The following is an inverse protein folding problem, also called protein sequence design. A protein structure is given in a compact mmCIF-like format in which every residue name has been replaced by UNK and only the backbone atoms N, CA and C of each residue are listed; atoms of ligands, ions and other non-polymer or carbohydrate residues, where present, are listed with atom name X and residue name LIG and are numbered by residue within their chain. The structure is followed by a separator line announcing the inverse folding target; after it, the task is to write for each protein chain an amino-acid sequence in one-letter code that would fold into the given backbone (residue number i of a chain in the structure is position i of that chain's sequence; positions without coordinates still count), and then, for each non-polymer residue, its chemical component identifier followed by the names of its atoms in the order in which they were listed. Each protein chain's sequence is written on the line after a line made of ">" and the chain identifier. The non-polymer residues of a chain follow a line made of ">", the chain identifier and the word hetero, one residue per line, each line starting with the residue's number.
data_IF_390603447458
#
_entry.id   IF_390603447458
#
_cell.length_a   1.000
_cell.length_b   1.000
_cell.length_c   1.000
_cell.angle_alpha   90.00
_cell.angle_beta   90.00
_cell.angle_gamma   90.00
#
_symmetry.space_group_name_H-M   'P 1'
#
loop_
_entity.id
_entity.type
_entity.pdbx_description
1 polymer ?
#
# COMPACT_ATOMS: atom_id res chain seq x y z
N UNK A 1 22.93 -31.14 -7.77
CA UNK A 1 22.52 -29.76 -7.63
C UNK A 1 24.29 -28.98 -7.31
N UNK A 2 24.51 -27.84 -7.56
CA UNK A 2 26.08 -27.20 -7.72
C UNK A 2 26.28 -26.85 -6.09
N UNK A 3 26.96 -27.30 -5.24
CA UNK A 3 27.90 -26.73 -4.44
C UNK A 3 29.16 -26.19 -4.47
N UNK A 4 28.86 -24.79 -3.84
CA UNK A 4 30.09 -23.92 -3.78
C UNK A 4 30.80 -24.07 -2.56
N UNK A 5 31.72 -22.67 -2.52
CA UNK A 5 32.42 -22.78 -0.75
C UNK A 5 32.43 -20.92 -0.80
N UNK A 6 32.23 -20.70 0.52
CA UNK A 6 32.29 -19.05 0.77
C UNK A 6 33.81 -19.03 1.08
N UNK A 7 33.99 -17.36 0.22
CA UNK A 7 35.34 -17.44 0.01
C UNK A 7 35.77 -15.87 0.32
N UNK A 8 34.51 -15.14 0.93
CA UNK A 8 34.61 -14.20 1.34
C UNK A 8 32.98 -13.58 2.35
N UNK A 9 32.95 -13.21 3.61
CA UNK A 9 32.10 -12.62 3.89
C UNK A 9 32.21 -11.05 4.38
N UNK A 10 31.20 -10.39 3.54
CA UNK A 10 31.39 -8.51 3.77
C UNK A 10 29.72 -8.14 4.33
N UNK A 11 29.86 -8.79 5.58
CA UNK A 11 27.90 -8.61 5.74
C UNK A 11 27.08 -6.87 5.78
N UNK A 12 26.52 -7.12 4.25
CA UNK A 12 25.21 -8.41 4.42
C UNK A 12 25.52 -8.98 2.62
N UNK A 13 26.94 -8.68 2.13
CA UNK A 13 27.54 -9.56 0.88
C UNK A 13 28.31 -10.55 1.40
N UNK A 14 28.14 -11.82 0.81
CA UNK A 14 28.82 -12.84 0.79
C UNK A 14 29.27 -13.09 -0.46
N UNK A 15 30.47 -13.66 -0.83
CA UNK A 15 30.96 -14.24 -2.35
C UNK A 15 31.33 -15.57 -1.98
N UNK A 16 30.60 -16.65 -3.37
CA UNK A 16 30.92 -17.51 -2.99
C UNK A 16 31.54 -18.11 -4.48
N UNK A 17 32.67 -19.19 -4.62
CA UNK A 17 33.13 -19.69 -5.52
C UNK A 17 32.78 -21.01 -5.65
N UNK A 18 32.16 -21.39 -7.20
CA UNK A 18 31.74 -22.51 -7.33
C UNK A 18 32.72 -23.48 -8.57
N UNK A 19 32.73 -24.47 -8.22
CA UNK A 19 34.15 -25.34 -9.31
C UNK A 19 33.51 -25.24 -10.74
N UNK A 20 34.59 -25.48 -11.72
CA UNK A 20 34.09 -25.51 -13.42
C UNK A 20 33.51 -24.33 -14.02
N UNK A 21 33.74 -23.19 -13.50
CA UNK A 21 32.31 -22.83 -14.00
C UNK A 21 31.35 -22.61 -14.14
N UNK A 22 30.52 -23.67 -13.43
CA UNK A 22 29.49 -23.97 -13.31
C UNK A 22 28.34 -23.40 -12.60
N UNK A 23 28.32 -21.64 -13.11
CA UNK A 23 27.89 -20.64 -11.91
C UNK A 23 26.28 -20.36 -11.88
N UNK A 24 25.61 -20.62 -10.26
CA UNK A 24 24.17 -20.09 -10.52
C UNK A 24 23.82 -18.96 -11.15
N UNK A 25 22.09 -18.94 -11.75
CA UNK A 25 22.29 -17.45 -12.67
C UNK A 25 22.08 -16.39 -11.36
N UNK A 26 21.86 -15.34 -11.81
CA UNK A 26 21.61 -14.31 -11.17
C UNK A 26 20.36 -14.16 -10.24
N UNK A 27 20.05 -13.65 -9.18
CA UNK A 27 18.18 -13.97 -8.35
C UNK A 27 18.11 -15.33 -8.21
N UNK A 28 19.20 -16.92 -8.31
CA UNK A 28 19.39 -17.85 -8.04
C UNK A 28 18.94 -18.02 -6.08
N UNK A 29 18.70 -18.56 -5.89
CA UNK A 29 18.70 -18.72 -4.49
C UNK A 29 19.70 -19.58 -3.91
N UNK A 30 20.49 -19.52 -3.23
CA UNK A 30 21.86 -20.40 -2.50
C UNK A 30 21.51 -20.40 -0.99
N UNK A 31 21.65 -21.97 -0.11
CA UNK A 31 21.79 -22.19 1.09
C UNK A 31 23.02 -22.59 1.42
N UNK A 32 23.13 -22.04 3.26
CA UNK A 32 23.98 -22.20 3.76
C UNK A 32 23.80 -23.17 5.35
N UNK A 33 24.37 -24.52 5.53
CA UNK A 33 24.43 -24.28 6.78
C UNK A 33 25.07 -24.04 7.62
N UNK A 34 24.17 -22.97 8.54
CA UNK A 34 25.36 -21.70 9.66
C UNK A 34 24.90 -23.08 10.98
N UNK A 35 26.03 -23.91 11.02
CA UNK A 35 25.78 -24.21 12.49
C UNK A 35 24.40 -25.13 13.02
N UNK A 36 23.46 -25.29 12.07
CA UNK A 36 22.37 -26.19 12.17
C UNK A 36 21.14 -25.15 11.75
N UNK A 37 21.47 -23.99 11.83
CA UNK A 37 20.62 -22.81 10.98
C UNK A 37 20.77 -22.82 9.64
N UNK A 38 19.40 -22.93 8.53
CA UNK A 38 19.59 -22.54 7.48
C UNK A 38 19.56 -21.24 7.15
N UNK A 39 20.38 -20.58 6.42
CA UNK A 39 20.48 -19.18 5.91
C UNK A 39 20.57 -19.29 4.41
N UNK A 40 20.00 -18.31 3.95
CA UNK A 40 19.57 -17.98 2.23
C UNK A 40 20.47 -16.91 2.09
N UNK A 41 20.84 -16.44 0.62
CA UNK A 41 21.01 -16.20 -0.23
C UNK A 41 20.78 -16.03 -1.66
N UNK A 42 20.45 -14.70 -2.11
CA UNK A 42 20.54 -14.53 -3.07
C UNK A 42 21.56 -13.98 -3.95
N UNK A 43 21.80 -14.78 -5.72
CA UNK A 43 22.88 -14.50 -6.19
C UNK A 43 22.72 -12.94 -6.87
N UNK A 44 23.56 -11.89 -6.63
CA UNK A 44 22.98 -10.64 -7.13
C UNK A 44 24.31 -10.32 -8.49
N UNK A 45 25.34 -10.50 -8.51
CA UNK A 45 26.30 -10.64 -9.56
C UNK A 45 27.45 -11.85 -10.14
N UNK A 46 27.42 -11.93 -11.20
CA UNK A 46 28.97 -13.05 -11.19
C UNK A 46 30.27 -11.72 -10.99
N UNK A 47 31.08 -11.73 -10.71
CA UNK A 47 32.38 -11.07 -10.58
C UNK A 47 33.68 -11.57 -10.82
N UNK A 48 33.96 -12.81 -11.69
CA UNK A 48 34.88 -13.68 -11.70
C UNK A 48 35.48 -14.58 -11.39
N UNK A 49 36.23 -14.97 -12.49
CA UNK A 49 36.92 -16.25 -11.28
C UNK A 49 35.75 -17.27 -10.20
N UNK A 50 34.92 -18.06 -11.06
CA UNK A 50 34.02 -18.87 -10.82
C UNK A 50 33.37 -18.36 -9.54
N UNK A 51 33.70 -17.16 -9.19
CA UNK A 51 32.57 -16.39 -7.98
C UNK A 51 31.44 -15.71 -8.37
N UNK A 52 30.54 -15.92 -7.70
CA UNK A 52 28.90 -15.03 -7.24
C UNK A 52 29.06 -14.42 -6.34
N UNK A 53 28.53 -12.88 -5.80
CA UNK A 53 28.60 -12.23 -5.13
C UNK A 53 26.69 -11.88 -4.72
N UNK A 54 26.56 -12.90 -3.40
CA UNK A 54 25.40 -12.33 -3.15
C UNK A 54 25.07 -11.48 -1.72
N UNK A 55 23.57 -11.70 -1.83
CA UNK A 55 23.27 -10.65 -0.67
C UNK A 55 22.85 -11.97 0.69
N UNK A 56 22.69 -11.24 1.85
CA UNK A 56 22.10 -12.07 2.73
C UNK A 56 20.44 -12.02 2.65
N UNK A 57 19.75 -12.94 2.79
CA UNK A 57 18.06 -12.72 3.22
C UNK A 57 17.83 -13.21 4.58
N UNK A 58 18.97 -13.81 5.25
CA UNK A 58 19.06 -13.94 6.40
C UNK A 58 20.45 -13.63 7.20
N UNK A 59 19.83 -13.31 8.47
CA UNK A 59 21.34 -13.14 9.30
C UNK A 59 22.49 -13.76 9.15
N UNK A 60 23.36 -13.43 8.94
CA UNK A 60 24.92 -13.86 8.64
C UNK A 60 25.57 -14.15 9.68
N UNK A 61 25.46 -13.53 10.72
CA UNK A 61 26.27 -13.95 12.29
C UNK A 61 26.48 -15.55 12.51
N UNK A 62 28.07 -15.67 12.66
CA UNK A 62 28.20 -17.07 12.14
C UNK A 62 28.86 -17.60 10.54
N UNK A 63 28.93 -16.98 9.85
CA UNK A 63 29.04 -16.99 8.55
C UNK A 63 30.38 -16.74 8.35
N UNK A 64 31.07 -17.79 8.25
CA UNK A 64 32.60 -18.29 7.45
C UNK A 64 33.64 -18.45 6.68
N UNK A 65 34.42 -18.40 5.89
CA UNK A 65 35.02 -18.76 4.78
C UNK A 65 35.00 -20.19 4.83
N UNK A 66 34.89 -20.82 3.89
CA UNK A 66 34.82 -22.87 3.24
C UNK A 66 34.05 -23.33 3.78
N UNK A 67 32.84 -22.68 4.11
CA UNK A 67 31.54 -23.07 4.49
C UNK A 67 30.83 -23.68 2.98
N UNK A 68 30.60 -24.76 3.26
CA UNK A 68 29.23 -25.25 2.04
C UNK A 68 28.50 -24.53 1.98
N UNK A 69 27.96 -24.08 0.34
CA UNK A 69 26.93 -23.56 -0.31
C UNK A 69 25.97 -24.49 -0.98
N UNK A 70 25.06 -24.28 -1.04
CA UNK A 70 24.55 -25.21 -2.07
C UNK A 70 23.19 -24.45 -2.87
N UNK A 71 23.64 -24.15 -4.37
CA UNK A 71 22.31 -24.20 -5.23
C UNK A 71 21.16 -24.63 -5.22
N UNK A 72 20.05 -23.85 -4.93
CA UNK A 72 18.76 -24.37 -4.94
C UNK A 72 18.38 -24.42 -6.22
N UNK A 73 18.95 -23.97 -7.65
CA UNK A 73 18.84 -24.35 -9.37
C UNK A 73 17.47 -23.30 -9.65
N UNK A 74 17.18 -22.64 -8.32
CA UNK A 74 15.89 -21.31 -8.58
C UNK A 74 16.00 -20.21 -7.50
N UNK A 75 15.16 -19.14 -8.13
CA UNK A 75 14.81 -18.18 -7.07
C UNK A 75 14.18 -18.59 -5.81
N UNK A 76 13.76 -17.53 -5.60
CA UNK A 76 12.82 -17.93 -3.90
C UNK A 76 11.90 -18.04 -3.94
N UNK A 77 11.11 -19.37 -3.58
CA UNK A 77 9.78 -19.71 -3.70
C UNK A 77 9.39 -19.43 -2.37
N UNK A 78 7.98 -19.15 -2.50
CA UNK A 78 7.03 -18.81 -1.70
C UNK A 78 5.95 -19.30 -1.49
N UNK A 79 5.21 -19.62 -0.45
CA UNK A 79 3.83 -20.78 -0.72
C UNK A 79 2.62 -19.31 -1.18
N UNK A 80 1.64 -19.70 -1.94
CA UNK A 80 0.90 -18.91 -2.88
C UNK A 80 -0.55 -20.07 -2.41
N UNK A 81 -1.93 -19.45 -2.56
CA UNK A 81 -2.90 -19.73 -2.95
C UNK A 81 -3.65 -19.60 -1.38
N UNK A 82 -4.82 -20.12 -1.06
CA UNK A 82 -5.49 -19.40 -0.39
C UNK A 82 -5.03 -20.18 1.26
N UNK A 83 -4.60 -21.08 1.47
CA UNK A 83 -3.68 -21.61 2.61
C UNK A 83 -2.82 -20.57 3.39
N UNK A 84 -2.41 -19.35 2.38
CA UNK A 84 -1.95 -18.21 3.27
C UNK A 84 -2.60 -17.28 3.90
N UNK A 85 -3.90 -17.54 3.53
CA UNK A 85 -4.67 -16.19 4.27
C UNK A 85 -4.82 -16.77 5.46
N UNK A 86 -4.77 -15.66 6.12
CA UNK A 86 -4.90 -15.62 7.87
C UNK A 86 -3.54 -15.63 8.39
N UNK A 87 -2.33 -16.03 7.51
CA UNK A 87 -1.47 -16.52 8.32
C UNK A 87 0.27 -15.46 7.70
N UNK A 88 1.35 -15.57 8.58
CA UNK A 88 2.20 -14.23 8.60
C UNK A 88 3.38 -14.90 8.56
N UNK A 89 4.45 -14.56 7.25
CA UNK A 89 5.54 -15.02 7.21
C UNK A 89 6.07 -13.70 7.37
N UNK A 90 7.59 -14.50 6.82
CA UNK A 90 8.78 -13.85 6.34
C UNK A 90 8.90 -13.21 4.96
N UNK A 91 10.04 -13.22 4.27
CA UNK A 91 10.39 -12.69 3.31
C UNK A 91 10.61 -14.44 2.25
N UNK A 92 10.85 -15.27 2.96
CA UNK A 92 11.41 -16.63 2.47
C UNK A 92 9.80 -17.60 2.32
N UNK A 93 8.97 -16.91 2.65
CA UNK A 93 7.42 -17.43 2.70
C UNK A 93 7.56 -18.36 4.15
N UNK A 94 8.75 -18.77 4.56
CA UNK A 94 8.21 -19.24 6.25
C UNK A 94 7.12 -18.91 7.30
N UNK A 95 6.38 -19.45 7.98
CA UNK A 95 5.31 -19.29 8.43
C UNK A 95 6.50 -18.36 10.10
N UNK A 96 5.88 -17.18 10.46
CA UNK A 96 6.40 -16.84 11.62
C UNK A 96 5.08 -16.61 12.65
N UNK A 97 4.02 -16.80 12.62
CA UNK A 97 2.70 -16.91 13.67
C UNK A 97 2.65 -18.17 14.68
N UNK A 98 3.43 -18.87 14.56
CA UNK A 98 3.92 -19.97 15.61
C UNK A 98 2.71 -21.19 14.87
N UNK A 99 2.47 -21.11 13.96
CA UNK A 99 1.38 -22.49 13.65
C UNK A 99 2.41 -23.01 12.49
N UNK A 100 1.75 -24.10 12.06
CA UNK A 100 2.22 -25.28 11.21
C UNK A 100 2.92 -24.29 9.64
N UNK A 101 3.92 -24.78 8.81
CA UNK A 101 4.67 -24.63 8.29
C UNK A 101 3.81 -24.62 6.54
N UNK A 102 3.61 -24.01 5.50
CA UNK A 102 2.73 -24.41 4.34
C UNK A 102 4.38 -25.17 3.41
N UNK A 103 4.80 -26.30 3.70
CA UNK A 103 5.98 -26.89 3.08
C UNK A 103 5.11 -27.33 1.91
N UNK A 104 3.82 -28.42 2.37
CA UNK A 104 3.22 -29.30 1.24
C UNK A 104 1.82 -27.80 -0.08
N UNK A 105 1.92 -26.78 0.00
CA UNK A 105 1.48 -26.11 -0.81
C UNK A 105 2.20 -25.43 -2.41
N UNK A 106 1.47 -25.50 -2.80
CA UNK A 106 2.07 -24.78 -4.10
C UNK A 106 2.99 -23.67 -4.10
N UNK A 107 3.96 -23.57 -4.51
CA UNK A 107 5.29 -22.22 -4.35
C UNK A 107 5.23 -21.79 -5.32
N UNK A 108 5.60 -20.40 -5.44
CA UNK A 108 5.73 -19.35 -6.83
C UNK A 108 6.64 -18.83 -6.49
N UNK A 109 8.54 -18.60 -7.43
CA UNK A 109 9.39 -18.03 -7.63
C UNK A 109 8.78 -16.24 -7.46
N UNK A 110 9.94 -15.44 -6.34
CA UNK A 110 9.06 -14.35 -5.97
C UNK A 110 9.72 -13.10 -7.39
N UNK A 111 10.98 -14.25 -8.09
CA UNK A 111 10.95 -12.91 -9.74
C UNK A 111 10.04 -13.05 -10.54
N UNK A 112 9.09 -12.62 -10.96
CA UNK A 112 8.35 -12.63 -12.15
C UNK A 112 7.95 -11.36 -12.76
N UNK A 113 8.33 -11.59 -14.17
CA UNK A 113 8.05 -10.94 -15.37
C UNK A 113 6.72 -9.96 -15.65
N UNK A 114 6.66 -9.11 -15.35
CA UNK A 114 5.40 -8.33 -15.74
C UNK A 114 4.48 -9.30 -16.09
N UNK A 115 3.03 -8.99 -16.34
CA UNK A 115 1.70 -9.05 -17.26
C UNK A 115 2.35 -8.31 -18.87
N UNK A 116 2.38 -9.52 -20.18
CA UNK A 116 2.89 -8.92 -21.33
C UNK A 116 1.57 -7.89 -22.10
N UNK A 117 1.86 -7.11 -22.51
CA UNK A 117 0.73 -6.12 -23.16
C UNK A 117 -0.30 -6.98 -24.05
N UNK A 118 -0.80 -8.69 -24.43
CA UNK A 118 -1.61 -9.02 -24.67
C UNK A 118 -2.58 -9.55 -23.29
N UNK A 119 -2.00 -9.52 -22.12
CA UNK A 119 -2.71 -9.88 -20.91
C UNK A 119 -3.16 -8.52 -20.31
N UNK A 120 -2.46 -7.46 -20.28
CA UNK A 120 -3.16 -6.72 -19.70
C UNK A 120 -4.27 -6.16 -20.12
N UNK A 121 -5.05 -5.40 -19.04
CA UNK A 121 -6.65 -4.97 -19.28
C UNK A 121 -6.41 -3.76 -19.81
N UNK A 122 -7.18 -3.04 -21.43
CA UNK A 122 -7.24 -1.67 -21.63
C UNK A 122 -8.06 -0.70 -20.96
N UNK A 123 -9.10 -1.22 -19.91
CA UNK A 123 -10.10 -0.61 -19.81
C UNK A 123 -9.38 -0.06 -18.18
N UNK A 124 -10.04 1.11 -18.16
CA UNK A 124 -9.93 1.67 -16.59
C UNK A 124 -11.36 1.78 -15.91
N UNK A 125 -11.06 0.77 -15.01
CA UNK A 125 -12.34 0.59 -14.28
C UNK A 125 -12.27 1.16 -12.90
N UNK A 126 -13.00 2.24 -12.22
CA UNK A 126 -13.06 2.64 -11.08
C UNK A 126 -12.87 1.13 -10.05
N UNK A 127 -12.13 1.03 -9.05
CA UNK A 127 -12.10 -0.02 -7.92
C UNK A 127 -13.38 0.87 -6.86
N UNK A 128 -14.44 0.50 -6.25
CA UNK A 128 -15.14 1.13 -5.62
C UNK A 128 -14.47 0.62 -4.10
N UNK A 129 -14.55 1.96 -3.18
CA UNK A 129 -13.80 1.31 -1.88
C UNK A 129 -14.88 1.53 -0.86
N UNK A 130 -16.01 2.28 -0.85
CA UNK A 130 -17.34 2.05 -0.31
C UNK A 130 -16.73 3.28 0.70
N UNK A 131 -16.01 4.38 0.97
CA UNK A 131 -15.48 5.10 1.07
C UNK A 131 -15.52 6.72 0.65
N UNK A 132 -16.70 7.03 1.49
CA UNK A 132 -17.06 8.39 0.18
C UNK A 132 -16.10 9.41 -0.31
N UNK A 133 -15.17 9.71 0.83
CA UNK A 133 -14.10 10.69 0.08
C UNK A 133 -13.30 10.21 -0.92
N UNK A 134 -12.49 8.81 -0.79
CA UNK A 134 -11.86 7.99 -1.52
C UNK A 134 -12.61 8.12 -3.14
N UNK A 135 -13.83 7.44 -3.04
CA UNK A 135 -14.79 7.75 -4.03
C UNK A 135 -14.95 8.56 -5.14
N UNK A 136 -14.85 9.82 -4.14
CA UNK A 136 -15.71 10.86 -5.30
C UNK A 136 -14.24 11.90 -5.63
N UNK A 137 -13.42 12.00 -4.70
CA UNK A 137 -12.38 13.04 -4.92
C UNK A 137 -11.28 12.69 -5.48
N UNK A 138 -11.04 11.26 -4.62
CA UNK A 138 -9.69 10.68 -5.61
C UNK A 138 -9.57 9.16 -5.45
N UNK A 139 -10.62 8.87 -6.14
CA UNK A 139 -10.85 7.34 -7.14
C UNK A 139 -9.63 6.37 -7.33
N UNK A 140 -9.79 5.38 -6.83
CA UNK A 140 -9.47 4.33 -7.01
C UNK A 140 -9.28 3.51 -8.17
N UNK A 141 -8.47 3.44 -9.43
CA UNK A 141 -8.43 2.23 -10.20
C UNK A 141 -7.93 1.07 -10.12
N UNK A 142 -8.83 -0.10 -10.86
CA UNK A 142 -8.70 -1.39 -10.54
C UNK A 142 -7.30 -1.63 -11.28
N UNK A 143 -6.50 -2.30 -10.73
CA UNK A 143 -4.70 -2.13 -11.59
C UNK A 143 -3.79 -0.89 -11.02
N UNK A 144 -4.56 0.13 -10.43
CA UNK A 144 -3.60 1.11 -10.05
C UNK A 144 -2.48 1.27 -8.70
N UNK A 145 -2.03 1.85 -8.59
CA UNK A 145 -0.83 2.09 -7.72
C UNK A 145 -1.26 3.58 -6.91
N UNK A 146 -1.21 3.62 -6.14
CA UNK A 146 -1.85 4.21 -4.92
C UNK A 146 -0.96 4.38 -3.57
N UNK A 147 -0.48 5.89 -3.95
CA UNK A 147 0.18 6.38 -2.42
C UNK A 147 -0.32 6.75 -1.61
N UNK A 148 -0.35 6.29 -0.26
CA UNK A 148 -1.25 6.64 0.92
C UNK A 148 0.27 7.69 1.92
N UNK A 149 -0.01 8.56 2.42
CA UNK A 149 1.05 9.92 2.61
C UNK A 149 0.10 10.22 4.51
N UNK A 150 0.84 10.24 5.24
CA UNK A 150 0.18 10.18 6.41
C UNK A 150 1.18 10.62 7.77
N UNK A 151 1.45 11.87 8.26
CA UNK A 151 2.06 10.85 9.65
C UNK A 151 1.58 10.26 10.72
N UNK A 152 2.35 9.67 11.80
CA UNK A 152 1.70 9.05 13.00
C UNK A 152 0.27 9.44 13.33
N UNK A 153 -0.32 8.22 13.89
CA UNK A 153 -1.90 8.78 14.56
C UNK A 153 -2.92 9.90 13.75
N UNK A 154 -2.80 9.55 12.57
CA UNK A 154 -3.57 9.39 11.16
C UNK A 154 -4.70 8.74 10.72
N UNK A 155 -4.60 7.89 11.68
CA UNK A 155 -5.51 6.81 11.36
C UNK A 155 -5.05 5.53 10.12
N UNK A 156 -4.30 6.32 9.65
CA UNK A 156 -3.70 5.16 8.54
C UNK A 156 -4.18 3.65 8.83
N UNK A 157 -3.95 2.65 9.47
CA UNK A 157 -4.04 1.49 9.93
C UNK A 157 -5.42 1.37 9.71
N UNK A 158 -6.60 2.22 10.62
CA UNK A 158 -8.08 1.73 10.55
C UNK A 158 -8.28 1.66 8.76
N UNK A 159 -7.59 2.88 7.85
CA UNK A 159 -8.25 2.81 6.73
C UNK A 159 -7.99 1.90 5.53
N UNK A 160 -6.70 1.22 6.03
CA UNK A 160 -6.42 0.30 6.05
C UNK A 160 -6.84 -1.05 5.77
N UNK A 161 -7.51 -1.58 7.44
CA UNK A 161 -8.15 -2.62 7.55
C UNK A 161 -9.67 -2.21 6.85
N UNK A 162 -10.20 -0.82 6.76
CA UNK A 162 -11.55 -0.90 6.30
C UNK A 162 -11.67 -0.91 4.69
N UNK A 163 -10.00 -1.02 4.03
CA UNK A 163 -10.29 -0.69 2.48
C UNK A 163 -10.26 -2.60 2.81
N UNK A 164 -9.55 -2.90 3.58
CA UNK A 164 -9.74 -4.87 3.10
C UNK A 164 -11.03 -5.39 3.83
N UNK A 165 -11.75 -4.96 4.60
CA UNK A 165 -13.16 -5.02 4.92
C UNK A 165 -14.33 -4.69 3.93
N UNK A 166 -14.03 -3.51 2.89
CA UNK A 166 -14.75 -3.50 1.99
C UNK A 166 -14.59 -4.14 1.04
N UNK A 167 -13.63 -4.59 0.34
CA UNK A 167 -13.33 -5.28 -1.08
C UNK A 167 -13.75 -7.10 -0.60
N UNK A 168 -13.35 -7.31 0.24
CA UNK A 168 -13.69 -8.81 0.87
C UNK A 168 -15.03 -8.68 1.05
N UNK A 169 -15.75 -7.87 1.52
CA UNK A 169 -17.39 -8.32 1.56
C UNK A 169 -18.21 -7.81 0.29
N UNK A 170 -17.42 -6.88 -0.51
CA UNK A 170 -18.40 -6.31 -1.79
C UNK A 170 -17.67 -6.69 -2.84
N UNK A 171 -16.22 -7.00 -3.11
CA UNK A 171 -15.87 -7.54 -3.98
C UNK A 171 -15.41 -9.13 -4.34
N UNK A 172 -15.24 -9.40 -3.20
CA UNK A 172 -15.07 -11.13 -2.83
C UNK A 172 -13.23 -11.23 -2.78
N UNK A 173 -12.53 -10.20 -2.85
CA UNK A 173 -11.67 -10.12 -2.97
C UNK A 173 -10.46 -10.27 -2.07
N UNK A 174 -9.06 -10.92 -1.98
CA UNK A 174 -8.52 -11.11 -0.45
C UNK A 174 -7.39 -9.77 -0.99
N UNK A 175 -6.66 -9.76 0.19
CA UNK A 175 -5.68 -8.57 0.41
C UNK A 175 -4.33 -9.02 1.10
N UNK A 176 -3.62 -8.88 0.23
CA UNK A 176 -1.87 -8.98 0.90
C UNK A 176 -1.45 -7.88 1.81
N UNK A 177 -0.84 -7.79 2.62
CA UNK A 177 -0.17 -6.62 3.65
C UNK A 177 1.13 -6.86 3.60
N UNK A 178 2.13 -6.46 3.36
CA UNK A 178 3.86 -6.21 3.11
C UNK A 178 4.27 -5.16 4.29
N UNK A 179 4.79 -5.68 5.12
CA UNK A 179 5.54 -4.58 6.11
C UNK A 179 6.79 -5.05 5.91
N UNK A 180 7.71 -3.44 5.06
CA UNK A 180 8.89 -3.49 4.86
C UNK A 180 9.62 -2.40 5.65
N UNK A 181 10.88 -2.81 6.36
CA UNK A 181 11.64 -2.29 7.44
C UNK A 181 11.09 -1.16 8.04
N UNK A 182 9.61 -1.42 8.40
CA UNK A 182 8.78 -1.17 9.83
C UNK A 182 9.28 -1.69 11.23
N UNK A 183 8.90 -1.02 11.93
CA UNK A 183 9.18 -1.49 13.55
C UNK A 183 7.90 -2.91 13.73
N UNK A 184 9.14 -3.83 14.18
CA UNK A 184 8.44 -4.95 14.80
C UNK A 184 6.98 -4.90 15.67
N UNK A 185 7.38 -3.74 16.04
CA UNK A 185 6.23 -4.00 17.30
C UNK A 185 5.13 -3.02 16.58
N UNK A 186 5.14 -2.39 15.21
CA UNK A 186 3.89 -2.16 14.72
C UNK A 186 3.18 -3.07 13.70
N UNK A 187 4.20 -4.06 13.40
CA UNK A 187 3.54 -4.70 12.71
C UNK A 187 2.67 -6.10 13.53
N UNK A 188 3.51 -6.19 15.10
CA UNK A 188 2.46 -7.57 15.48
C UNK A 188 1.26 -6.55 16.13
N UNK A 189 1.24 -5.03 16.31
CA UNK A 189 -0.28 -4.88 16.65
C UNK A 189 -1.16 -4.60 15.75
N UNK A 190 -0.79 -4.25 14.64
CA UNK A 190 -1.64 -4.50 13.20
C UNK A 190 -1.94 -6.12 12.97
N UNK A 191 -1.20 -7.15 13.49
CA UNK A 191 -1.89 -8.46 13.30
C UNK A 191 -2.64 -8.35 14.62
N UNK A 192 -2.50 -8.24 15.50
CA UNK A 192 -3.34 -8.22 16.30
C UNK A 192 -5.07 -7.60 16.53
N UNK A 193 -4.73 -6.32 15.76
CA UNK A 193 -5.83 -5.95 15.65
C UNK A 193 -6.22 -6.08 14.24
N UNK A 194 -6.26 -6.66 13.43
CA UNK A 194 -6.37 -7.67 12.40
C UNK A 194 -7.22 -8.69 12.86
N UNK A 195 -6.80 -9.80 13.59
CA UNK A 195 -7.23 -10.59 14.61
C UNK A 195 -8.91 -10.13 15.25
N UNK A 196 -8.47 -9.42 15.53
CA UNK A 196 -9.76 -8.68 16.68
C UNK A 196 -10.74 -8.50 15.78
N UNK A 197 -10.73 -7.68 14.80
CA UNK A 197 -11.71 -7.08 13.86
C UNK A 197 -12.61 -8.07 12.96
N UNK A 198 -11.45 -9.09 13.00
CA UNK A 198 -11.90 -10.17 12.20
C UNK A 198 -11.53 -10.24 9.89
N UNK A 199 -10.38 -9.29 10.07
CA UNK A 199 -10.47 -9.18 8.61
C UNK A 199 -8.98 -9.99 8.37
N UNK A 200 -8.37 -10.66 9.36
CA UNK A 200 -7.34 -11.51 8.87
C UNK A 200 -7.63 -12.32 8.02
N UNK A 201 -8.74 -13.17 8.42
CA UNK A 201 -9.11 -14.38 7.39
C UNK A 201 -9.13 -14.10 6.04
N UNK A 202 -9.07 -13.02 5.83
CA UNK A 202 -8.93 -12.59 4.01
C UNK A 202 -8.07 -11.75 3.77
N UNK A 203 -6.92 -11.61 4.71
CA UNK A 203 -5.54 -11.60 4.19
C UNK A 203 -4.46 -12.03 4.53
N UNK A 204 -3.47 -12.28 3.85
CA UNK A 204 -2.07 -12.85 4.54
C UNK A 204 -0.79 -11.82 4.76
N UNK A 205 -0.35 -12.19 5.43
CA UNK A 205 0.64 -11.02 5.98
C UNK A 205 2.19 -11.18 5.78
N UNK A 206 2.88 -10.18 5.28
CA UNK A 206 4.00 -10.58 4.61
C UNK A 206 5.50 -9.59 5.25
N UNK A 207 6.20 -10.08 6.38
CA UNK A 207 7.08 -8.99 7.24
C UNK A 207 8.39 -9.09 6.78
N UNK A 208 9.11 -8.11 6.03
CA UNK A 208 10.55 -7.73 6.48
C UNK A 208 10.81 -6.74 7.29
N UNK A 209 10.96 -6.66 9.01
CA UNK A 209 10.98 -5.59 9.24
C UNK A 209 12.42 -5.07 9.66
N UNK A 210 12.58 -3.90 10.38
CA UNK A 210 13.81 -3.31 10.20
C UNK A 210 14.58 -4.02 11.21
N UNK A 211 14.47 -5.02 11.95
CA UNK A 211 15.55 -5.45 12.45
C UNK A 211 16.01 -6.91 11.34
N UNK A 212 15.72 -7.20 10.25
CA UNK A 212 16.00 -7.82 9.15
C UNK A 212 17.22 -8.11 8.40
N UNK A 213 17.95 -8.29 7.39
CA UNK A 213 19.40 -8.09 6.86
C UNK A 213 18.13 -6.97 5.72
N UNK A 214 19.27 -5.94 4.85
CA UNK A 214 18.97 -5.52 3.73
C UNK A 214 18.41 -6.00 2.64
N UNK A 215 18.55 -7.61 2.23
CA UNK A 215 18.16 -8.13 1.25
C UNK A 215 16.86 -8.18 1.40
N UNK A 216 16.44 -8.82 2.76
CA UNK A 216 15.46 -9.20 3.42
C UNK A 216 13.81 -8.49 3.27
N UNK A 217 14.50 -6.79 3.41
CA UNK A 217 13.98 -5.66 3.40
C UNK A 217 13.58 -5.10 1.82
N UNK A 218 14.41 -5.77 0.96
CA UNK A 218 14.40 -4.97 -0.22
C UNK A 218 13.59 -6.22 -0.90
N UNK A 219 13.47 -7.68 -0.58
CA UNK A 219 12.52 -8.71 -1.22
C UNK A 219 11.35 -8.90 -0.88
N UNK A 220 10.45 -8.71 0.37
CA UNK A 220 9.97 -8.74 1.27
C UNK A 220 8.26 -8.83 0.68
N UNK A 221 8.60 -6.97 -0.45
CA UNK A 221 7.45 -6.45 -1.28
C UNK A 221 7.45 -7.32 -2.78
N UNK A 222 8.46 -8.01 -2.93
CA UNK A 222 8.18 -8.97 -4.16
C UNK A 222 7.53 -10.59 -3.97
N UNK A 223 7.97 -11.11 -2.66
CA UNK A 223 7.21 -11.85 -1.73
C UNK A 223 5.54 -11.41 -1.61
N UNK A 224 4.81 -11.22 -1.15
CA UNK A 224 3.78 -10.43 -1.00
C UNK A 224 3.30 -10.30 -2.57
N UNK A 225 3.88 -9.43 -3.49
CA UNK A 225 2.92 -9.45 -4.79
C UNK A 225 2.91 -10.47 -5.49
N UNK A 226 3.79 -11.66 -5.19
CA UNK A 226 3.83 -13.00 -5.72
C UNK A 226 2.75 -13.91 -5.24
N UNK A 227 2.22 -13.64 -3.84
CA UNK A 227 1.07 -14.05 -3.40
C UNK A 227 -0.15 -13.66 -3.69
N UNK A 228 -0.15 -11.99 -4.17
CA UNK A 228 -1.41 -11.42 -4.72
C UNK A 228 -1.20 -11.78 -6.38
N UNK A 229 -0.35 -11.59 -7.04
CA UNK A 229 -0.31 -12.26 -8.66
C UNK A 229 -0.89 -13.80 -8.41
N UNK A 230 -1.06 -14.43 -7.49
CA UNK A 230 -1.70 -15.86 -7.57
C UNK A 230 -3.33 -15.57 -7.73
N UNK A 231 -3.96 -14.82 -6.51
CA UNK A 231 -5.07 -14.96 -6.52
C UNK A 231 -5.95 -14.02 -7.59
N UNK A 232 -5.11 -13.26 -8.31
CA UNK A 232 -5.25 -12.42 -9.56
C UNK A 232 -5.43 -13.63 -11.11
N UNK A 233 -4.24 -14.51 -11.26
CA UNK A 233 -4.24 -14.74 -12.02
C UNK A 233 -4.64 -16.43 -11.84
N UNK A 234 -4.89 -17.06 -10.81
CA UNK A 234 -5.49 -18.23 -10.69
C UNK A 234 -6.62 -18.32 -10.21
N UNK A 235 -7.40 -17.44 -9.21
CA UNK A 235 -8.53 -17.21 -8.82
C UNK A 235 -9.18 -16.17 -9.27
N UNK A 236 -8.60 -15.54 -10.23
CA UNK A 236 -9.55 -14.58 -11.22
C UNK A 236 -10.04 -13.17 -9.99
N UNK A 237 -9.49 -13.01 -9.59
CA UNK A 237 -9.68 -11.74 -8.51
C UNK A 237 -9.06 -10.49 -8.68
N UNK A 238 -10.15 -9.58 -8.07
CA UNK A 238 -9.57 -8.53 -7.88
C UNK A 238 -8.66 -8.06 -6.33
N UNK A 239 -7.30 -7.67 -6.12
CA UNK A 239 -6.68 -8.38 -4.83
C UNK A 239 -6.14 -6.84 -4.63
N UNK A 240 -6.36 -6.30 -3.11
CA UNK A 240 -5.26 -5.33 -2.90
C UNK A 240 -4.10 -5.76 -2.16
N UNK A 241 -2.86 -5.17 -3.04
CA UNK A 241 -1.49 -5.58 -2.02
C UNK A 241 -1.22 -4.00 -1.39
N UNK A 242 -1.01 -4.38 0.03
CA UNK A 242 -0.65 -3.06 0.54
C UNK A 242 1.23 -3.47 0.89
N UNK A 243 1.60 -1.84 0.69
CA UNK A 243 2.79 -2.17 1.04
C UNK A 243 3.46 -0.67 2.08
N UNK A 244 3.74 -1.09 2.94
CA UNK A 244 4.06 -0.40 4.34
C UNK A 244 5.71 -0.31 4.65
N UNK A 245 6.38 0.34 4.19
CA UNK A 245 6.63 1.62 3.39
C UNK A 245 7.43 1.51 2.41
N UNK A 246 7.22 1.80 1.18
CA UNK A 246 7.90 1.72 0.10
C UNK A 246 8.87 2.42 -0.02
N UNK A 247 9.51 3.35 0.91
CA UNK A 247 10.48 4.32 0.74
C UNK A 247 11.15 3.17 1.45
N UNK A 248 11.02 1.96 2.11
CA UNK A 248 12.16 1.31 2.86
C UNK A 248 12.81 -0.02 1.73
N UNK A 249 12.21 -0.22 0.49
CA UNK A 249 12.61 -0.87 -0.42
C UNK A 249 13.41 -0.15 -1.22
N UNK A 250 13.58 1.09 -1.00
CA UNK A 250 14.20 1.83 -1.93
C UNK A 250 16.04 2.20 -0.69
N UNK A 251 15.77 2.31 0.27
CA UNK A 251 16.63 2.09 1.16
C UNK A 251 17.31 0.97 1.47
N UNK A 252 16.82 -0.21 1.36
CA UNK A 252 17.63 -1.10 1.91
C UNK A 252 18.10 -1.85 0.30
N UNK A 253 18.22 -1.18 -0.89
CA UNK A 253 18.65 -1.36 -2.12
C UNK A 253 19.91 -0.59 -2.05
N UNK A 254 19.80 0.47 -1.47
CA UNK A 254 20.48 1.78 -1.45
C UNK A 254 21.92 0.89 0.12
N UNK A 255 21.56 0.34 0.77
CA UNK A 255 22.67 -0.19 1.67
C UNK A 255 23.72 -1.46 1.25
N UNK A 256 22.90 -2.01 0.18
CA UNK A 256 23.73 -3.11 -0.67
C UNK A 256 24.43 -2.39 -1.30
N UNK A 257 23.96 -1.58 -2.31
CA UNK A 257 24.24 -1.29 -3.38
C UNK A 257 26.12 -0.76 -3.84
N UNK A 258 26.90 -0.19 -2.71
CA UNK A 258 28.05 0.70 -2.61
C UNK A 258 28.92 -1.30 -2.26
N UNK A 259 28.56 -1.93 -1.85
CA UNK A 259 28.70 -3.16 -1.57
C UNK A 259 28.72 -4.48 -2.61
N UNK A 260 28.15 -3.99 -3.71
CA UNK A 260 27.74 -4.67 -4.85
C UNK A 260 29.35 -3.82 -5.88
N UNK A 261 29.67 -2.79 -5.28
CA UNK A 261 30.80 -2.23 -6.44
C UNK A 261 29.88 -0.99 -7.61
N UNK A 262 29.04 -0.41 -6.83
CA UNK A 262 28.32 0.34 -7.78
C UNK A 262 28.41 1.52 -7.15
N UNK A 263 29.00 2.62 -7.97
CA UNK A 263 29.14 4.40 -7.37
C UNK A 263 27.47 4.54 -7.20
N UNK A 264 27.22 5.32 -6.43
CA UNK A 264 26.65 5.75 -5.90
C UNK A 264 25.91 7.22 -6.55
N UNK A 265 24.89 7.53 -7.12
CA UNK A 265 24.26 8.34 -7.76
C UNK A 265 23.69 9.79 -7.37
N UNK A 266 22.88 9.95 -7.28
CA UNK A 266 22.15 11.90 -6.80
C UNK A 266 22.03 11.20 -5.42
N UNK A 267 22.30 11.89 -4.34
CA UNK A 267 21.62 12.07 -2.72
C UNK A 267 22.54 10.41 -2.10
N UNK A 268 23.57 10.11 -2.66
CA UNK A 268 23.52 8.68 -2.17
C UNK A 268 22.90 7.07 -2.92
N UNK A 269 21.98 7.46 -3.62
CA UNK A 269 21.19 6.11 -4.10
C UNK A 269 21.91 5.66 -4.90
N UNK A 270 21.46 4.16 -4.85
CA UNK A 270 21.95 3.65 -5.95
C UNK A 270 21.68 3.90 -7.71
N UNK A 271 22.18 3.93 -8.68
CA UNK A 271 22.38 4.08 -9.69
C UNK A 271 20.88 2.86 -10.65
N UNK A 272 20.60 1.78 -10.08
CA UNK A 272 19.68 0.95 -10.70
C UNK A 272 18.75 1.63 -9.97
N UNK A 273 17.94 2.35 -8.89
CA UNK A 273 16.89 3.05 -8.23
C UNK A 273 15.55 3.04 -9.21
N UNK A 274 15.84 3.55 -10.47
CA UNK A 274 14.59 3.79 -11.44
C UNK A 274 14.49 1.98 -11.79
N UNK A 275 15.32 1.40 -12.01
CA UNK A 275 14.97 -0.03 -12.79
C UNK A 275 14.43 -1.52 -11.46
N UNK A 276 14.85 -0.69 -10.73
CA UNK A 276 14.39 -1.34 -8.88
C UNK A 276 12.80 -1.08 -9.21
N UNK A 277 12.72 -0.14 -8.77
CA UNK A 277 11.26 0.35 -8.67
C UNK A 277 10.30 -0.05 -10.03
N UNK A 278 10.90 0.19 -11.32
CA UNK A 278 9.93 -0.26 -12.63
C UNK A 278 9.64 -2.13 -12.17
N UNK A 279 10.85 -2.63 -11.94
CA UNK A 279 10.64 -4.18 -11.87
C UNK A 279 9.45 -4.92 -10.65
N UNK A 280 9.16 -3.86 -9.81
CA UNK A 280 8.57 -3.90 -9.21
C UNK A 280 7.63 -3.56 -9.23
N UNK A 281 6.97 -2.36 -9.39
CA UNK A 281 5.72 -1.28 -9.69
C UNK A 281 5.45 -2.02 -10.91
N UNK A 282 5.71 -2.53 -12.35
CA UNK A 282 5.37 -2.94 -13.46
C UNK A 282 4.39 -4.24 -13.23
N UNK A 283 4.80 -4.98 -12.40
CA UNK A 283 3.60 -6.00 -11.67
C UNK A 283 2.64 -5.86 -11.55
N UNK A 284 2.24 -4.88 -11.03
CA UNK A 284 0.98 -4.30 -10.42
C UNK A 284 0.29 -3.27 -11.19
N UNK A 285 -0.71 -4.45 -11.78
CA UNK A 285 -1.32 -4.47 -12.81
C UNK A 285 -2.54 -5.03 -13.36
N UNK A 286 -4.00 -4.58 -13.99
CA UNK A 286 -4.72 -5.15 -14.36
C UNK A 286 -4.76 -5.96 -15.26
N UNK A 287 -5.20 -7.05 -15.47
CA UNK A 287 -4.91 -8.20 -16.18
C UNK A 287 -6.46 -8.60 -16.96
N UNK A 288 -6.64 -9.23 -17.98
CA UNK A 288 -7.89 -10.11 -18.57
C UNK A 288 -8.59 -11.22 -17.46
N UNK A 289 -7.43 -11.97 -16.58
CA UNK A 289 -7.68 -12.84 -15.44
C UNK A 289 -7.95 -11.65 -14.29
N UNK A 290 -7.69 -10.55 -13.71
CA UNK A 290 -8.34 -10.15 -12.50
C UNK A 290 -7.43 -8.94 -12.53
N UNK A 291 -7.36 -8.29 -11.22
CA UNK A 291 -6.44 -6.95 -11.31
C UNK A 291 -5.60 -7.16 -9.94
N UNK A 292 -4.54 -6.52 -9.64
CA UNK A 292 -3.70 -6.31 -8.13
C UNK A 292 -3.76 -4.41 -8.66
N UNK A 293 -4.63 -3.99 -7.28
CA UNK A 293 -4.37 -3.01 -6.85
C UNK A 293 -2.99 -2.42 -5.69
N UNK A 294 -2.34 -1.53 -5.99
CA UNK A 294 -1.75 -1.40 -4.50
C UNK A 294 -1.62 -0.19 -3.80
N UNK A 295 -2.35 0.01 -2.51
CA UNK A 295 -2.01 1.05 -1.82
C UNK A 295 -0.49 1.04 -1.13
N UNK A 296 0.33 1.70 -1.47
CA UNK A 296 1.42 2.01 -0.99
C UNK A 296 1.87 3.32 0.08
N UNK A 297 2.08 3.10 1.27
CA UNK A 297 2.63 4.03 2.44
C UNK A 297 3.74 4.66 1.86
N UNK A 298 4.13 6.11 1.89
CA UNK A 298 5.35 6.48 0.94
C UNK A 298 5.81 7.62 2.40
N UNK A 299 6.75 7.80 2.86
CA UNK A 299 7.71 7.93 3.62
C UNK A 299 8.74 9.47 2.41
N UNK A 300 8.28 10.30 3.10
CA UNK A 300 9.08 11.51 2.32
C UNK A 300 10.29 12.38 3.10
N UNK A 301 11.42 11.40 2.65
CA UNK A 301 12.59 12.16 4.07
C UNK A 301 12.84 13.97 3.90
N UNK A 302 12.52 14.19 4.98
CA UNK A 302 12.99 15.77 5.33
C UNK A 302 11.40 16.55 4.72
N UNK A 303 10.45 16.00 4.51
CA UNK A 303 9.54 16.54 3.59
C UNK A 303 9.79 17.31 2.39
N UNK A 304 10.84 16.47 1.62
CA UNK A 304 11.28 16.95 0.21
C UNK A 304 10.89 15.99 -0.68
N UNK A 305 9.78 16.35 -1.50
CA UNK A 305 9.89 15.64 -2.68
C UNK A 305 10.10 15.79 -3.61
N UNK A 306 11.40 16.11 -4.07
CA UNK A 306 12.52 16.09 -5.13
C UNK A 306 13.47 15.42 -4.79
N UNK A 307 13.42 14.36 -3.57
CA UNK A 307 14.43 13.46 -2.92
C UNK A 307 14.27 12.16 -4.07
N UNK A 308 15.09 11.49 -4.73
CA UNK A 308 14.93 10.43 -5.44
C UNK A 308 14.18 9.81 -5.58
N UNK A 309 14.15 9.28 -4.11
CA UNK A 309 13.15 7.97 -3.72
C UNK A 309 11.79 8.03 -3.79
N UNK A 310 11.06 9.40 -3.49
CA UNK A 310 9.92 9.28 -3.58
C UNK A 310 9.42 10.28 -4.55
N UNK A 311 10.54 11.10 -5.72
CA UNK A 311 10.42 11.30 -6.75
C UNK A 311 10.18 10.13 -8.03
N UNK A 312 10.94 8.82 -7.74
CA UNK A 312 10.82 8.02 -8.52
C UNK A 312 9.60 7.11 -7.96
N UNK A 313 9.12 6.75 -6.84
CA UNK A 313 8.15 6.23 -6.73
C UNK A 313 6.51 7.23 -7.25
N UNK A 314 6.76 8.23 -7.03
CA UNK A 314 5.62 9.33 -7.74
C UNK A 314 5.08 8.92 -8.97
N UNK A 315 6.11 8.66 -10.35
CA UNK A 315 6.34 8.74 -11.64
C UNK A 315 5.14 7.42 -11.69
N UNK A 316 5.09 6.48 -10.49
CA UNK A 316 4.45 5.20 -10.63
C UNK A 316 3.19 5.34 -10.49
N UNK A 317 2.66 6.25 -9.76
CA UNK A 317 1.40 6.27 -8.95
C UNK A 317 0.27 7.06 -9.32
N UNK A 318 -1.10 6.17 -9.47
CA UNK A 318 -2.31 6.62 -10.43
C UNK A 318 -3.09 7.67 -9.38
N UNK A 319 -2.87 7.77 -8.21
CA UNK A 319 -3.67 8.10 -7.42
C UNK A 319 -2.92 8.62 -5.99
N UNK A 320 -3.51 9.66 -5.14
CA UNK A 320 -2.79 9.84 -4.25
C UNK A 320 -3.67 10.09 -2.46
N UNK A 321 -3.57 9.45 -1.65
CA UNK A 321 -4.38 9.24 -0.57
C UNK A 321 -3.78 10.63 0.40
N UNK A 322 -4.30 11.36 0.96
CA UNK A 322 -3.52 12.26 1.86
C UNK A 322 -4.10 12.29 3.06
N UNK A 323 -3.52 11.72 4.25
CA UNK A 323 -3.71 11.78 5.66
C UNK A 323 -3.30 13.14 6.53
N UNK A 324 -4.28 14.25 6.86
CA UNK A 324 -4.23 14.79 7.58
C UNK A 324 -4.20 15.38 9.11
N UNK A 325 -3.13 15.45 9.59
CA UNK A 325 -3.77 16.05 11.02
C UNK A 325 -4.69 16.77 11.57
N UNK A 326 -5.04 17.90 11.04
CA UNK A 326 -5.94 19.31 10.82
C UNK A 326 -7.27 18.97 10.68
N UNK A 327 -7.12 17.57 9.95
CA UNK A 327 -8.79 17.21 9.69
C UNK A 327 -9.08 15.96 11.05
N UNK A 328 -7.69 15.33 11.37
CA UNK A 328 -8.14 14.68 12.64
C UNK A 328 -8.70 15.60 13.93
N UNK A 329 -7.81 16.68 13.87
CA UNK A 329 -8.30 17.73 15.56
C UNK A 329 -9.43 18.15 14.87
N UNK A 330 -9.80 18.57 14.01
CA UNK A 330 -11.51 19.18 13.65
C UNK A 330 -12.31 17.17 13.76
N UNK A 331 -11.90 16.41 14.27
CA UNK A 331 -12.69 15.14 14.09
C UNK A 331 -13.48 14.37 13.11
N UNK A 332 -13.17 14.57 12.56
CA UNK A 332 -13.27 13.96 11.06
C UNK A 332 -12.30 12.96 10.30
N UNK A 333 -13.08 11.79 10.47
CA UNK A 333 -12.89 10.30 10.20
C UNK A 333 -13.44 10.25 9.12
N UNK A 334 -12.68 9.19 8.36
CA UNK A 334 -11.17 9.27 7.60
C UNK A 334 -10.92 10.61 7.62
N UNK A 335 -9.48 10.82 8.21
CA UNK A 335 -8.38 11.66 7.80
C UNK A 335 -8.05 12.49 6.38
N UNK A 336 -8.68 11.78 5.91
CA UNK A 336 -8.39 12.23 4.11
C UNK A 336 -8.73 13.41 3.81
N UNK A 337 -7.63 14.49 3.54
CA UNK A 337 -7.51 15.49 2.90
C UNK A 337 -7.83 16.00 1.53
N UNK A 338 -9.21 16.11 1.23
CA UNK A 338 -10.26 16.43 0.37
C UNK A 338 -9.42 17.00 -1.37
N UNK A 339 -8.48 17.96 -0.51
CA UNK A 339 -8.17 19.21 -1.49
C UNK A 339 -6.24 18.69 -2.15
N UNK A 340 -5.88 18.05 -0.96
CA UNK A 340 -4.26 17.36 -1.22
C UNK A 340 -4.38 15.72 -1.84
N UNK A 341 -4.99 14.92 -1.43
CA UNK A 341 -5.60 13.91 -2.13
C UNK A 341 -6.16 14.06 -3.60
N UNK A 342 -5.68 13.16 -4.55
CA UNK A 342 -6.01 13.30 -6.35
C UNK A 342 -5.84 11.66 -6.83
N UNK A 343 -6.44 11.98 -7.28
CA UNK A 343 -6.27 10.85 -8.48
C UNK A 343 -6.27 11.07 -10.42
N UNK A 344 -5.66 10.27 -10.92
CA UNK A 344 -5.13 10.60 -12.29
C UNK A 344 -6.50 10.14 -13.07
N UNK A 345 -7.51 9.10 -12.80
CA UNK A 345 -9.00 8.54 -13.19
C UNK A 345 -10.23 9.47 -13.19
N UNK A 346 -9.90 10.91 -12.11
CA UNK A 346 -11.03 12.00 -11.98
C UNK A 346 -10.98 12.95 -13.14
N UNK A 347 -11.18 12.20 -14.66
CA UNK A 347 -11.46 12.59 -15.53
C UNK A 347 -13.00 12.40 -16.16
N UNK A 348 -13.75 13.21 -16.65
CA UNK A 348 -14.94 13.39 -17.17
C UNK A 348 -15.12 11.96 -18.36
N UNK A 349 -14.34 12.01 -19.08
CA UNK A 349 -14.47 10.49 -19.95
C UNK A 349 -14.31 9.38 -19.44
N UNK A 350 -13.60 9.18 -17.90
CA UNK A 350 -13.41 8.24 -17.62
C UNK A 350 -14.32 8.00 -16.51
N UNK A 351 -14.92 8.39 -15.35
CA UNK A 351 -15.86 8.51 -14.10
C UNK A 351 -16.83 8.85 -14.65
N UNK A 352 -17.14 9.80 -15.99
CA UNK A 352 -18.86 9.97 -16.34
C UNK A 352 -18.54 11.71 -15.91
N UNK A 353 -19.50 12.00 -16.49
CA UNK A 353 -19.67 13.89 -16.65
C UNK A 353 -20.45 14.29 -15.37
N UNK A 354 -20.86 13.37 -14.93
CA UNK A 354 -22.17 13.64 -13.61
C UNK A 354 -20.95 13.31 -12.34
N UNK A 355 -20.22 12.73 -12.08
CA UNK A 355 -19.05 12.64 -11.27
C UNK A 355 -17.98 13.32 -10.93
N UNK A 356 -17.78 13.70 -11.93
CA UNK A 356 -16.38 14.40 -12.24
C UNK A 356 -16.91 15.62 -12.04
N UNK A 357 -18.25 16.32 -12.41
CA UNK A 357 -18.93 17.97 -12.03
C UNK A 357 -18.96 18.14 -10.65
N UNK A 358 -19.81 16.68 -9.90
CA UNK A 358 -19.59 17.10 -8.47
C UNK A 358 -18.63 17.18 -7.50
N UNK A 359 -17.67 16.00 -8.44
CA UNK A 359 -16.16 16.52 -7.76
C UNK A 359 -15.35 17.55 -7.93
N UNK A 360 -15.70 18.39 -8.53
CA UNK A 360 -15.10 19.65 -8.79
C UNK A 360 -15.68 20.20 -8.35
N UNK A 361 -16.79 20.45 -8.05
CA UNK A 361 -18.31 21.62 -7.17
C UNK A 361 -17.72 21.20 -5.86
N UNK A 362 -16.86 20.41 -5.45
CA UNK A 362 -16.85 19.89 -3.99
C UNK A 362 -15.59 20.48 -3.69
N UNK A 363 -14.77 20.42 -4.64
CA UNK A 363 -12.83 20.71 -4.33
C UNK A 363 -13.01 22.43 -4.57
N UNK A 364 -14.13 23.00 -5.20
CA UNK A 364 -14.09 24.82 -5.24
C UNK A 364 -14.77 24.85 -3.57
N UNK A 365 -15.86 24.32 -3.57
CA UNK A 365 -16.22 25.00 -2.16
C UNK A 365 -15.38 25.12 -1.10
N UNK A 366 -14.78 24.14 -1.05
CA UNK A 366 -13.74 23.57 0.37
C UNK A 366 -12.90 23.95 -0.10
N UNK A 367 -12.16 24.88 -1.47
CA UNK A 367 -10.71 25.67 -1.82
C UNK A 367 -11.40 27.08 -0.95
N UNK A 368 -12.36 27.76 -1.48
CA UNK A 368 -12.89 28.72 -1.19
C UNK A 368 -13.30 28.83 0.18
N UNK A 369 -13.65 27.63 0.74
CA UNK A 369 -13.80 28.28 2.18
C UNK A 369 -12.55 28.39 2.88
N UNK A 370 -11.32 27.36 2.61
CA UNK A 370 -9.89 27.39 2.67
C UNK A 370 -9.53 28.61 2.98
N UNK A 371 -9.56 29.44 1.66
CA UNK A 371 -9.63 31.10 1.11
C UNK A 371 -10.30 32.15 2.39
N UNK A 372 -11.34 31.82 2.91
CA UNK A 372 -12.30 32.62 3.48
C UNK A 372 -11.91 32.18 5.07
N UNK A 373 -11.55 31.65 5.66
CA UNK A 373 -11.26 30.68 7.38
C UNK A 373 -10.00 31.84 7.51
N UNK A 374 -9.23 32.55 6.70
CA UNK A 374 -8.19 33.64 7.62
C UNK A 374 -9.34 34.68 7.86
N UNK A 375 -10.14 35.44 6.82
CA UNK A 375 -11.04 36.52 7.08
C UNK A 375 -12.13 36.09 8.26
N UNK A 376 -12.36 35.10 8.37
CA UNK A 376 -13.52 34.65 9.18
C UNK A 376 -12.92 34.48 10.43
N UNK A 377 -11.69 33.85 10.84
CA UNK A 377 -10.95 34.08 12.02
C UNK A 377 -10.62 35.59 12.48
N UNK A 378 -10.54 36.85 11.54
CA UNK A 378 -9.63 38.12 12.03
C UNK A 378 -11.32 38.68 12.27
N UNK A 379 -12.48 38.85 11.37
CA UNK A 379 -13.03 39.82 10.83
C UNK A 379 -14.52 38.89 11.52
N UNK A 380 -14.90 37.50 11.39
CA UNK A 380 -15.95 37.22 11.96
C UNK A 380 -17.17 36.94 10.26
N UNK A 381 -17.73 35.71 10.90
CA UNK A 381 -18.64 35.64 9.48
C UNK A 381 -19.50 36.56 9.15
N UNK A 382 -20.02 37.73 9.79
CA UNK A 382 -20.42 39.08 9.81
C UNK A 382 -20.56 39.42 8.57
N UNK A 383 -19.13 39.84 8.53
CA UNK A 383 -18.60 40.52 7.46
C UNK A 383 -18.84 39.62 6.12
N UNK A 384 -18.56 38.58 6.25
CA UNK A 384 -18.75 38.33 4.53
C UNK A 384 -19.81 38.17 3.85
N UNK A 385 -20.35 38.71 2.77
CA UNK A 385 -20.82 39.04 1.83
C UNK A 385 -22.35 37.62 2.07
N UNK A 386 -23.28 37.60 1.48
CA UNK A 386 -24.60 36.43 1.31
C UNK A 386 -24.13 35.09 1.02
N UNK A 387 -23.53 35.50 -0.30
CA UNK A 387 -22.78 34.39 -1.10
C UNK A 387 -21.90 33.68 -0.53
N UNK A 388 -20.79 34.08 0.19
CA UNK A 388 -19.61 33.56 0.70
C UNK A 388 -19.93 32.84 2.09
N UNK A 389 -21.22 33.87 2.39
CA UNK A 389 -22.04 32.95 3.76
C UNK A 389 -22.71 31.54 3.74
N UNK A 390 -23.20 31.47 2.05
CA UNK A 390 -23.90 30.22 1.84
C UNK A 390 -23.04 29.50 1.24
N UNK A 391 -21.47 29.88 0.75
CA UNK A 391 -20.35 29.11 0.40
C UNK A 391 -19.87 28.55 1.83
N UNK A 392 -19.65 28.79 2.67
CA UNK A 392 -19.27 28.61 4.00
C UNK A 392 -20.12 27.98 4.49
N UNK A 393 -21.44 27.67 4.65
CA UNK A 393 -22.09 26.95 5.19
C UNK A 393 -22.32 25.63 4.16
N UNK A 394 -22.37 25.43 2.86
CA UNK A 394 -22.26 24.83 2.61
C UNK A 394 -21.24 23.22 2.47
N UNK A 395 -19.99 24.29 2.47
CA UNK A 395 -18.40 23.92 2.57
C UNK A 395 -18.37 22.86 4.05
N UNK A 396 -18.82 23.18 5.14
CA UNK A 396 -19.11 22.66 6.40
C UNK A 396 -19.79 21.70 6.30
N UNK A 397 -21.05 21.68 5.85
CA UNK A 397 -22.14 19.91 5.57
C UNK A 397 -20.98 19.49 4.83
N UNK A 398 -20.20 19.91 3.77
CA UNK A 398 -19.44 18.91 2.80
C UNK A 398 -18.72 18.30 3.48
N UNK A 399 -17.84 18.93 4.36
CA UNK A 399 -16.76 18.53 5.15
C UNK A 399 -17.05 17.35 6.47
N UNK A 400 -18.51 17.96 6.84
CA UNK A 400 -18.93 16.85 7.76
C UNK A 400 -19.39 15.71 7.21
N UNK A 401 -20.08 15.63 5.88
CA UNK A 401 -20.32 14.29 5.18
C UNK A 401 -19.27 13.98 4.55
N UNK A 402 -17.93 14.35 4.89
CA UNK A 402 -17.10 13.42 3.75
C UNK A 402 -16.39 12.66 5.50
N UNK A 403 -17.04 12.49 6.40
CA UNK A 403 -17.11 11.64 7.78
C UNK A 403 -17.65 10.69 7.85
N UNK A 404 -17.41 9.20 7.67
CA UNK A 404 -18.32 8.34 7.68
C UNK A 404 -17.85 7.33 9.08
N UNK A 405 -19.02 6.46 9.34
CA UNK A 405 -18.36 5.49 10.66
C UNK A 405 -17.73 4.24 9.72
N UNK A 406 -16.88 3.50 10.19
CA UNK A 406 -16.03 2.38 9.47
C UNK A 406 -16.39 1.14 9.93
N UNK A 407 -16.59 -0.11 9.60
CA UNK A 407 -17.07 -1.40 10.34
C UNK A 407 -15.82 -1.95 11.20
N UNK A 408 -14.58 -1.57 11.05
CA UNK A 408 -13.85 -2.28 12.02
C UNK A 408 -13.47 -1.34 12.79
N UNK A 409 -14.13 0.09 13.02
CA UNK A 409 -14.15 1.10 14.18
C UNK A 409 -15.27 0.82 15.26
N UNK A 410 -16.09 0.04 14.85
CA UNK A 410 -17.77 -0.31 15.49
C UNK A 410 -17.65 -0.42 17.15
N UNK A 411 -16.33 -1.63 16.88
CA UNK A 411 -16.13 -1.71 18.84
C UNK A 411 -15.72 -0.10 19.76
N UNK A 412 -15.12 0.53 19.05
CA UNK A 412 -14.60 1.59 19.90
C UNK A 412 -15.89 2.88 19.69
N UNK A 413 -16.25 3.09 18.11
CA UNK A 413 -17.18 4.42 18.31
C UNK A 413 -18.58 3.54 18.54
N UNK A 414 -18.94 2.85 18.57
CA UNK A 414 -20.29 2.02 18.83
C UNK A 414 -21.03 2.73 18.44
N UNK A 415 -20.88 2.67 16.72
CA UNK A 415 -21.36 3.16 15.62
C UNK A 415 -21.47 2.24 14.16
N UNK A 416 -22.34 1.53 14.28
CA UNK A 416 -22.24 0.75 12.71
C UNK A 416 -21.40 1.63 11.50
N UNK A 417 -20.55 0.28 11.15
CA UNK A 417 -20.03 1.09 9.68
C UNK A 417 -20.84 0.63 8.27
N UNK A 418 -20.39 2.03 8.20
CA UNK A 418 -21.48 2.29 6.49
C UNK A 418 -20.25 2.09 5.27
N UNK A 419 -20.81 1.01 4.64
CA UNK A 419 -20.36 0.88 2.83
C UNK A 419 -20.88 2.28 2.04
N UNK A 420 -20.73 2.85 1.58
CA UNK A 420 -21.31 3.76 1.04
C UNK A 420 -21.62 3.88 -0.35
N UNK A 421 -22.11 3.01 -1.57
CA UNK A 421 -21.90 2.87 -2.98
C UNK A 421 -21.74 4.37 -3.66
N UNK A 422 -20.76 4.24 -4.84
CA UNK A 422 -20.32 5.61 -5.02
C UNK A 422 -21.47 6.29 -5.82
N UNK A 423 -22.58 5.67 -6.18
CA UNK A 423 -23.87 6.37 -6.44
C UNK A 423 -24.62 6.96 -5.89
N UNK A 424 -24.69 6.55 -4.46
CA UNK A 424 -25.04 7.39 -3.32
C UNK A 424 -24.28 8.24 -2.79
N UNK A 425 -22.93 8.51 -3.05
CA UNK A 425 -22.12 9.38 -2.50
C UNK A 425 -22.22 10.14 -3.70
N UNK A 426 -21.98 10.18 -5.06
CA UNK A 426 -22.33 11.07 -5.71
C UNK A 426 -23.91 12.00 -5.81
N UNK A 427 -25.08 10.96 -5.65
CA UNK A 427 -26.12 12.00 -5.57
C UNK A 427 -26.53 12.78 -4.40
N UNK A 428 -25.53 12.23 -2.96
CA UNK A 428 -25.40 13.05 -1.75
C UNK A 428 -24.53 14.42 -1.53
N UNK A 429 -23.16 14.46 -2.04
CA UNK A 429 -22.75 15.73 -2.67
C UNK A 429 -23.47 16.41 -3.24
N UNK A 430 -24.28 15.64 -4.57
CA UNK A 430 -24.58 16.91 -5.45
C UNK A 430 -25.85 17.48 -4.93
N UNK A 431 -26.63 16.71 -3.96
CA UNK A 431 -27.84 17.50 -3.15
C UNK A 431 -27.45 18.53 -2.27
N UNK A 432 -26.11 18.39 -1.88
CA UNK A 432 -25.34 19.46 -0.72
C UNK A 432 -25.54 20.68 -1.49
N UNK A 433 -24.49 20.16 -2.93
CA UNK A 433 -23.87 21.40 -3.53
C UNK A 433 -24.43 22.51 -4.54
N UNK A 434 -26.05 21.97 -4.73
CA UNK A 434 -27.25 22.37 -5.60
C UNK A 434 -28.23 22.68 -4.46
N UNK A 435 -27.80 23.08 -3.51
CA UNK A 435 -28.96 23.63 -1.97
C UNK A 435 -29.53 23.17 -1.19
N UNK A 436 -30.51 21.53 -1.87
CA UNK A 436 -31.29 21.07 -2.13
C UNK A 436 -31.22 20.46 -0.22
N UNK A 437 -29.86 20.73 0.25
CA UNK A 437 -29.79 20.30 1.89
C UNK A 437 -29.45 21.24 2.67
N UNK A 438 -29.79 22.53 2.35
CA UNK A 438 -29.69 23.78 2.62
C UNK A 438 -29.74 23.88 4.28
N UNK A 439 -31.47 23.42 4.53
CA UNK A 439 -32.35 23.69 5.10
C UNK A 439 -32.11 22.87 6.72
N UNK A 440 -31.47 21.49 6.27
CA UNK A 440 -31.23 20.43 7.35
C UNK A 440 -29.99 21.12 7.87
N UNK A 441 -29.58 21.08 9.47
CA UNK A 441 -28.15 21.74 10.12
C UNK A 441 -27.62 20.64 9.98
N UNK A 442 -26.06 21.50 10.28
CA UNK A 442 -24.61 20.71 10.07
C UNK A 442 -24.51 19.79 10.45
N UNK A 443 -24.88 19.27 12.03
CA UNK A 443 -24.78 17.96 12.60
C UNK A 443 -25.13 16.83 11.90
N UNK A 444 -26.30 17.23 10.93
CA UNK A 444 -26.50 16.35 10.62
C UNK A 444 -25.84 15.04 9.71
N UNK A 445 -25.22 15.87 8.97
CA UNK A 445 -24.25 15.33 8.24
C UNK A 445 -23.10 14.89 8.70
N UNK A 446 -23.07 15.03 9.87
CA UNK A 446 -21.44 13.79 10.52
C UNK A 446 -22.01 12.74 10.94
N UNK A 447 -20.39 12.35 10.54
CA UNK A 447 -21.14 10.51 11.00
C UNK A 447 -21.78 10.03 10.53
N UNK A 448 -22.83 9.75 9.14
CA UNK A 448 -23.72 9.12 8.40
C UNK A 448 -23.10 8.55 7.25
N UNK A 449 -23.84 7.50 6.90
CA UNK A 449 -23.09 6.84 5.57
C UNK A 449 -23.69 7.52 4.04
N UNK A 450 -25.02 7.68 3.91
CA UNK A 450 -25.43 8.31 2.68
C UNK A 450 -26.64 9.30 2.92
N UNK A 451 -27.18 10.22 2.22
CA UNK A 451 -27.63 11.64 2.71
C UNK A 451 -29.35 11.52 2.68
N UNK A 452 -29.47 9.95 2.87
CA UNK A 452 -30.66 9.48 3.73
C UNK A 452 -30.82 9.45 4.91
N UNK A 453 -29.78 9.33 5.43
CA UNK A 453 -29.43 9.23 6.77
C UNK A 453 -29.32 10.52 7.19
N UNK A 454 -28.74 11.43 6.68
CA UNK A 454 -28.62 12.85 6.94
C UNK A 454 -30.36 13.12 7.55
N UNK A 455 -31.25 13.07 6.33
CA UNK A 455 -32.59 13.32 6.68
C UNK A 455 -32.89 12.85 7.82
N UNK A 456 -33.06 11.71 7.96
CA UNK A 456 -33.44 10.99 9.09
C UNK A 456 -32.96 11.28 10.36
N UNK A 457 -31.69 11.26 10.42
CA UNK A 457 -31.23 12.03 11.78
C UNK A 457 -31.52 13.46 12.21
N UNK A 458 -31.93 14.00 11.15
CA UNK A 458 -32.50 15.76 11.39
C UNK A 458 -34.21 15.18 11.90
N UNK A 459 -34.60 14.45 11.13
CA UNK A 459 -35.80 14.57 12.34
C UNK A 459 -36.04 13.85 13.33
N UNK A 460 -34.88 13.03 13.78
CA UNK A 460 -34.94 12.78 15.03
C UNK A 460 -34.59 13.36 16.13
N UNK A 461 -34.04 14.46 15.87
CA UNK A 461 -33.32 15.76 16.39
C UNK A 461 -32.00 15.06 16.98
N UNK A 462 -31.09 14.18 16.71
CA UNK A 462 -29.84 13.67 17.53
C UNK A 462 -28.54 13.62 16.64
#
# INVERSE_FOLDING_TARGET
>A
MKNGKIVQVMVPVVDVEFPDNDLPYIKDALEVDNHGKKCVMEVAQHVGNNTVRCIMLSASEGLSRDMEVVATGSGIKVPVGNQTLGRLFNVLGETIDGKEDLSDTEHWVIHREPPTFENQSPVIEILETGIKVIDLLAPYSKGGKIGLFGGAGVGKTVLIQELIQNIASVHGGYSIFTGVGERSREGNDLWTEMSESGVIDKTALVFGQMNEPPGARMRVAETGLTMAEYFRDVNHQDVLLFIDNIFRFTQAGSEVSSLLGRMPSAVGYQPTLANEMGELQERIASTKEGSVTSVQAVYVPADDLTDPAPATTFAHLDANTVLSRKIVEQGIYPAVDPLESSSRILEADIVGEEHYEVARRVQEILQKYKELQDIIAILGMEELSDEDKLTVTRARKVQKFLSQPFHVAENFTGIPGKYVSLKDTIKGFKMIVDGEMDEYPEWAFFNVGTIEEVKEKAEKGQ
#
